data_IF_298032683142
#
_entry.id   IF_298032683142
#
_cell.length_a   1.000
_cell.length_b   1.000
_cell.length_c   1.000
_cell.angle_alpha   90.00
_cell.angle_beta   90.00
_cell.angle_gamma   90.00
#
_symmetry.space_group_name_H-M   'P 1'
#
loop_
_entity.id
_entity.type
_entity.pdbx_description
1 polymer ?
#
# COMPACT_ATOMS: atom_id res chain seq x y z
N UNK A 1 -7.92 -15.12 -13.08
CA UNK A 1 -6.53 -13.85 -12.98
C UNK A 1 -4.87 -14.57 -12.24
N UNK A 2 -3.90 -14.69 -13.51
CA UNK A 2 -3.19 -15.37 -13.77
C UNK A 2 -1.98 -14.87 -13.06
N UNK A 3 -1.81 -15.25 -12.23
CA UNK A 3 -0.79 -14.19 -11.14
C UNK A 3 0.47 -14.72 -11.85
N UNK A 4 1.25 -13.69 -12.11
CA UNK A 4 2.45 -13.36 -12.38
C UNK A 4 3.45 -13.69 -11.61
N UNK A 5 4.07 -15.02 -11.35
CA UNK A 5 4.82 -15.71 -10.57
C UNK A 5 6.00 -14.90 -9.97
N UNK A 6 6.10 -13.67 -9.68
CA UNK A 6 7.17 -12.47 -9.28
C UNK A 6 8.26 -13.43 -9.05
N UNK A 7 9.44 -13.91 -9.62
CA UNK A 7 10.63 -14.67 -9.39
C UNK A 7 11.64 -14.26 -8.53
N UNK A 8 11.65 -13.04 -8.32
CA UNK A 8 12.21 -12.11 -6.76
C UNK A 8 11.53 -10.93 -7.37
N UNK A 9 10.93 -10.22 -6.45
CA UNK A 9 10.58 -8.93 -6.22
C UNK A 9 9.66 -8.74 -5.19
N UNK A 10 8.81 -7.52 -4.84
CA UNK A 10 7.81 -7.00 -4.19
C UNK A 10 6.42 -6.96 -4.96
N UNK A 11 5.56 -7.54 -4.24
CA UNK A 11 4.34 -6.79 -4.75
C UNK A 11 3.85 -6.06 -3.72
N UNK A 12 3.20 -4.76 -4.05
CA UNK A 12 2.40 -3.75 -3.33
C UNK A 12 0.70 -3.80 -3.82
N UNK A 13 -0.24 -4.40 -2.51
CA UNK A 13 -1.17 -4.32 -2.61
C UNK A 13 -1.70 -3.01 -1.61
N UNK A 14 -2.51 -2.16 -2.03
CA UNK A 14 -3.29 -1.47 -1.29
C UNK A 14 -4.72 -2.06 -1.06
N UNK A 15 -4.70 -2.59 0.19
CA UNK A 15 -5.77 -3.06 0.69
C UNK A 15 -7.12 -2.07 0.99
N UNK A 16 -6.84 -1.05 1.76
CA UNK A 16 -7.94 -0.47 2.34
C UNK A 16 -7.18 1.26 2.49
N UNK A 17 -8.11 2.48 2.90
CA UNK A 17 -7.99 3.72 2.78
C UNK A 17 -8.99 4.38 3.84
N UNK A 18 -8.50 4.53 4.86
CA UNK A 18 -9.82 4.92 5.37
C UNK A 18 -9.28 6.74 5.70
N UNK A 19 -10.12 7.41 5.17
CA UNK A 19 -10.05 8.96 5.19
C UNK A 19 -10.74 9.76 6.75
N UNK A 20 -9.64 10.65 6.98
CA UNK A 20 -10.33 11.50 8.33
C UNK A 20 -11.91 12.00 8.21
N UNK A 21 -12.46 12.28 9.09
CA UNK A 21 -13.59 13.00 9.33
C UNK A 21 -13.74 14.43 8.85
N UNK A 22 -12.25 15.27 9.30
CA UNK A 22 -11.80 16.49 8.73
C UNK A 22 -11.68 16.20 7.19
N UNK A 23 -11.40 15.25 6.52
CA UNK A 23 -11.03 15.30 5.54
C UNK A 23 -9.81 15.98 5.16
N UNK A 24 -8.83 16.51 6.10
CA UNK A 24 -8.08 16.61 6.23
C UNK A 24 -6.06 16.01 6.12
N UNK A 25 -6.53 14.60 6.52
CA UNK A 25 -5.82 13.70 6.39
C UNK A 25 -6.11 11.96 6.20
N UNK A 26 -5.68 11.14 5.41
CA UNK A 26 -5.96 9.69 5.55
C UNK A 26 -5.03 8.62 5.64
N UNK A 27 -5.24 7.89 5.81
CA UNK A 27 -4.31 6.80 6.14
C UNK A 27 -4.34 5.60 4.91
N UNK A 28 -3.11 5.17 4.56
CA UNK A 28 -3.64 3.70 3.21
C UNK A 28 -3.18 2.70 3.92
N UNK A 29 -4.01 1.59 3.99
CA UNK A 29 -2.78 0.41 4.41
C UNK A 29 -2.59 -0.63 3.40
N UNK A 30 -1.16 -0.89 3.18
CA UNK A 30 -0.89 -1.55 2.27
C UNK A 30 -0.13 -2.91 2.42
N UNK A 31 -0.40 -4.10 1.73
CA UNK A 31 -0.01 -5.30 2.06
C UNK A 31 1.30 -5.31 1.25
N UNK A 32 2.71 -5.91 1.58
CA UNK A 32 3.75 -5.69 0.60
C UNK A 32 4.29 -7.06 0.69
N UNK A 33 3.89 -7.54 -0.02
CA UNK A 33 4.64 -9.68 -0.50
C UNK A 33 6.02 -9.17 -0.63
N UNK A 34 7.08 -10.56 -0.14
CA UNK A 34 8.22 -10.16 -0.72
C UNK A 34 8.21 -11.53 -1.17
N UNK A 35 9.12 -11.64 -2.12
CA UNK A 35 9.14 -12.72 -3.24
C UNK A 35 10.23 -13.28 -3.36
N UNK A 36 11.08 -14.81 -2.77
CA UNK A 36 12.10 -15.37 -2.93
C UNK A 36 11.93 -16.58 -4.22
N UNK A 37 12.69 -16.44 -5.24
CA UNK A 37 12.57 -17.81 -6.38
C UNK A 37 10.75 -18.15 -6.24
N UNK A 38 10.16 -17.60 -6.42
CA UNK A 38 8.65 -17.51 -6.69
C UNK A 38 8.08 -17.96 -5.15
N UNK A 39 8.71 -18.04 -4.20
CA UNK A 39 8.59 -18.68 -2.73
C UNK A 39 7.81 -17.11 -2.07
N UNK A 40 6.22 -17.03 -1.53
CA UNK A 40 6.33 -15.86 -0.70
C UNK A 40 6.81 -16.17 1.25
N UNK A 41 8.11 -15.23 1.26
CA UNK A 41 9.04 -15.23 2.00
C UNK A 41 8.20 -14.57 3.28
N UNK A 42 7.82 -13.48 3.13
CA UNK A 42 7.09 -12.59 4.32
C UNK A 42 6.45 -11.36 3.39
N UNK A 43 5.31 -11.64 4.39
CA UNK A 43 4.68 -10.24 4.56
C UNK A 43 4.20 -9.12 5.11
N UNK A 44 4.09 -8.23 4.94
CA UNK A 44 4.09 -6.76 5.95
C UNK A 44 3.34 -6.28 5.61
N UNK A 45 2.33 -5.52 6.72
CA UNK A 45 1.28 -4.40 7.15
C UNK A 45 2.31 -3.18 6.88
N UNK A 46 1.66 -2.53 6.25
CA UNK A 46 2.41 -1.14 6.08
C UNK A 46 1.12 -0.09 6.35
N UNK A 47 1.26 0.79 7.02
CA UNK A 47 0.43 2.47 6.89
C UNK A 47 0.90 2.93 6.82
N UNK A 48 0.47 4.01 5.95
CA UNK A 48 0.83 5.41 5.54
C UNK A 48 -0.21 6.68 5.76
N UNK A 49 -0.01 7.44 6.69
CA UNK A 49 -1.05 8.48 6.66
C UNK A 49 0.19 9.56 6.29
N UNK A 50 -1.08 10.11 4.95
CA UNK A 50 -0.62 11.02 4.04
C UNK A 50 -1.82 12.35 4.76
N UNK A 51 -1.34 14.02 4.73
CA UNK A 51 -2.28 14.51 4.56
C UNK A 51 -2.77 15.21 3.11
N UNK A 52 -4.15 15.20 3.05
CA UNK A 52 -4.74 16.15 1.70
C UNK A 52 -4.44 17.73 1.81
N UNK A 53 -3.02 17.29 1.04
CA UNK A 53 -3.17 18.45 -0.05
C UNK A 53 -4.14 19.06 -0.83
N UNK A 54 -5.28 19.38 -0.75
CA UNK A 54 -6.16 19.98 -0.89
C UNK A 54 -5.68 21.89 -0.68
N UNK A 55 -5.99 22.71 -1.08
CA UNK A 55 -4.94 23.76 -0.91
C UNK A 55 -3.40 24.10 -0.71
N UNK A 56 -2.90 24.12 -1.55
CA UNK A 56 -1.78 24.98 -2.12
C UNK A 56 -2.69 26.12 -2.82
N UNK A 57 -3.43 27.25 -2.33
CA UNK A 57 -3.70 28.34 -2.40
C UNK A 57 -3.23 29.16 -3.49
N UNK A 58 -3.93 28.53 -5.15
CA UNK A 58 -3.16 30.17 -5.95
C UNK A 58 -4.33 31.01 -6.06
#
# INVERSE_FOLDING_TARGET
MTERRTFIGVDRLMVDRIDSLDEKWFVEFWVVKYYFFGIEIHTQKKEIVKHNRKHSFL
#
